data_IF_743788110719
#
_entry.id   IF_743788110719
#
_cell.length_a   1.000
_cell.length_b   1.000
_cell.length_c   1.000
_cell.angle_alpha   90.00
_cell.angle_beta   90.00
_cell.angle_gamma   90.00
#
_symmetry.space_group_name_H-M   'P 1'
#
loop_
_entity.id
_entity.type
_entity.pdbx_description
1 polymer ?
#
# COMPACT_ATOMS: atom_id res chain seq x y z
N UNK A 1 -16.41 11.33 -8.03
CA UNK A 1 -15.69 11.10 -9.56
C UNK A 1 -14.43 10.80 -9.63
N UNK A 2 -14.28 9.52 -9.60
CA UNK A 2 -13.03 8.49 -10.16
C UNK A 2 -12.44 9.65 -11.10
N UNK A 3 -11.07 9.98 -10.46
CA UNK A 3 -10.24 10.56 -11.80
C UNK A 3 -9.71 9.54 -12.87
N UNK A 4 -9.26 10.22 -13.61
CA UNK A 4 -8.60 9.70 -14.97
C UNK A 4 -7.54 8.50 -14.42
N UNK A 5 -6.65 8.90 -13.60
CA UNK A 5 -5.45 8.40 -13.12
C UNK A 5 -5.96 7.09 -12.06
N UNK A 6 -6.97 7.24 -11.46
CA UNK A 6 -7.61 6.52 -10.34
C UNK A 6 -8.39 5.30 -11.09
N UNK A 7 -9.07 5.76 -11.85
CA UNK A 7 -9.25 4.68 -13.32
C UNK A 7 -8.65 3.65 -13.50
N UNK A 8 -7.48 4.34 -14.03
CA UNK A 8 -6.21 3.61 -14.60
C UNK A 8 -5.84 3.03 -13.89
N UNK A 9 -5.31 3.59 -12.42
CA UNK A 9 -4.73 2.73 -11.56
C UNK A 9 -5.53 1.21 -11.17
N UNK A 10 -6.87 1.47 -10.90
CA UNK A 10 -7.56 0.66 -10.68
C UNK A 10 -7.94 -0.57 -11.63
N UNK A 11 -7.89 -0.21 -13.04
CA UNK A 11 -7.95 -1.01 -14.05
C UNK A 11 -6.61 -1.90 -13.91
N UNK A 12 -5.49 -1.06 -14.10
CA UNK A 12 -4.25 -2.11 -14.84
C UNK A 12 -4.03 -3.04 -13.14
N UNK A 13 -4.33 -3.27 -11.78
CA UNK A 13 -4.62 -4.18 -11.02
C UNK A 13 -5.82 -5.50 -11.37
N UNK A 14 -7.14 -5.12 -12.22
CA UNK A 14 -8.07 -5.82 -12.41
C UNK A 14 -7.77 -7.43 -12.74
N UNK A 15 -8.17 -8.04 -12.58
CA UNK A 15 -7.59 -9.66 -12.47
C UNK A 15 -6.25 -10.33 -12.30
N UNK A 16 -5.13 -9.28 -11.80
CA UNK A 16 -4.33 -10.05 -11.37
C UNK A 16 -4.04 -10.15 -10.20
N UNK A 17 -2.80 -10.55 -9.44
CA UNK A 17 -2.03 -11.19 -8.66
C UNK A 17 -2.39 -10.25 -7.21
N UNK A 18 -1.88 -8.90 -7.45
CA UNK A 18 -2.55 -7.43 -6.79
C UNK A 18 -3.58 -7.24 -6.90
N UNK A 19 -4.26 -8.15 -7.11
CA UNK A 19 -5.82 -7.34 -7.10
C UNK A 19 -6.14 -7.24 -5.73
N UNK A 20 -6.79 -5.55 -5.26
CA UNK A 20 -7.59 -5.70 -4.39
C UNK A 20 -8.83 -5.89 -3.60
N UNK A 21 -8.69 -6.11 -2.50
CA UNK A 21 -10.31 -6.57 -1.97
C UNK A 21 -11.01 -6.23 -2.34
N UNK A 22 -12.35 -6.90 -3.13
CA UNK A 22 -13.26 -6.22 -3.52
C UNK A 22 -14.47 -6.89 -2.84
N UNK A 23 -15.58 -6.40 -2.47
CA UNK A 23 -16.57 -6.31 -2.38
C UNK A 23 -18.05 -5.66 -2.75
N UNK A 24 -18.81 -6.68 -3.45
CA UNK A 24 -20.23 -5.98 -4.45
C UNK A 24 -19.48 -5.40 -5.90
N UNK A 25 -18.18 -5.51 -6.27
CA UNK A 25 -17.90 -4.67 -6.89
C UNK A 25 -16.70 -3.27 -6.72
N UNK A 26 -17.26 -2.94 -5.33
CA UNK A 26 -16.59 -1.74 -5.20
C UNK A 26 -15.20 -2.50 -3.58
N UNK A 27 -14.03 -1.53 -3.91
CA UNK A 27 -12.65 -1.76 -2.94
C UNK A 27 -13.50 -1.90 -1.58
N UNK A 28 -13.04 -2.73 -0.85
CA UNK A 28 -13.54 -3.69 0.47
C UNK A 28 -12.09 -3.35 1.71
N UNK A 29 -12.63 -2.08 2.32
CA UNK A 29 -11.69 -1.93 3.65
C UNK A 29 -12.41 -2.43 4.48
N UNK A 30 -11.88 -3.38 5.90
CA UNK A 30 -11.80 -3.39 6.93
C UNK A 30 -11.90 -2.38 7.97
N UNK A 31 -10.32 -1.51 7.50
CA UNK A 31 -10.38 -0.63 8.74
C UNK A 31 -9.93 0.78 8.00
N UNK A 32 -10.33 2.08 8.93
CA UNK A 32 -9.91 3.14 8.58
C UNK A 32 -8.64 3.72 8.00
N UNK A 33 -7.72 2.59 8.71
CA UNK A 33 -5.98 3.37 7.89
C UNK A 33 -6.12 2.50 6.70
N UNK A 34 -6.94 1.14 6.32
CA UNK A 34 -7.05 0.58 5.14
C UNK A 34 -6.88 2.10 3.65
N UNK A 35 -8.19 2.30 3.63
CA UNK A 35 -8.69 3.25 3.22
C UNK A 35 -7.74 4.53 3.07
N UNK A 36 -7.14 4.99 3.96
CA UNK A 36 -6.34 6.09 4.23
C UNK A 36 -5.10 5.76 3.33
N UNK A 37 -4.24 4.33 3.45
CA UNK A 37 -3.20 3.73 2.56
C UNK A 37 -3.43 3.73 1.32
N UNK A 38 -4.55 3.28 0.87
CA UNK A 38 -4.62 3.22 -0.34
C UNK A 38 -4.76 4.66 -0.96
N UNK A 39 -6.18 5.42 -0.40
CA UNK A 39 -5.88 6.63 -0.75
C UNK A 39 -4.28 7.62 -0.81
N UNK A 40 -3.29 7.05 0.07
CA UNK A 40 -1.85 8.05 -0.03
C UNK A 40 -1.53 7.46 -1.45
N UNK A 41 -1.53 6.37 -1.55
CA UNK A 41 -0.55 5.44 -2.55
C UNK A 41 -0.37 6.27 -3.83
N UNK A 42 -2.00 6.19 -3.89
CA UNK A 42 -3.09 7.41 -4.95
C UNK A 42 -2.66 8.69 -5.27
N UNK A 43 -2.53 9.50 -4.30
CA UNK A 43 -2.40 10.84 -4.18
C UNK A 43 -0.52 11.06 -4.79
N UNK A 44 0.28 10.00 -4.19
CA UNK A 44 2.06 9.96 -4.16
C UNK A 44 1.79 9.90 -6.31
N UNK A 45 1.25 8.59 -6.57
CA UNK A 45 1.57 8.48 -7.88
C UNK A 45 0.97 9.59 -9.01
N UNK A 46 -0.29 10.08 -8.03
CA UNK A 46 -1.29 10.98 -9.01
C UNK A 46 -0.50 12.57 -9.13
N UNK A 47 0.44 12.52 -8.36
CA UNK A 47 1.14 13.92 -8.38
C UNK A 47 2.77 13.69 -8.64
N UNK A 48 3.24 12.13 -8.85
CA UNK A 48 4.08 12.04 -9.89
C UNK A 48 5.56 11.92 -9.31
N UNK A 49 5.39 11.63 -8.09
CA UNK A 49 6.63 11.27 -6.81
C UNK A 49 6.70 9.93 -6.89
N UNK A 50 6.15 9.30 -7.64
CA UNK A 50 6.45 7.71 -8.09
C UNK A 50 5.58 7.11 -9.39
N UNK A 51 5.97 6.36 -9.99
CA UNK A 51 5.15 5.94 -10.94
C UNK A 51 4.66 4.68 -10.56
N UNK A 52 3.12 4.95 -10.51
CA UNK A 52 1.87 3.90 -10.67
C UNK A 52 2.63 2.45 -10.75
N UNK A 53 3.50 2.16 -11.63
CA UNK A 53 3.91 1.19 -12.65
C UNK A 53 4.84 0.50 -11.15
N UNK A 54 5.77 1.33 -10.65
CA UNK A 54 6.97 0.80 -9.91
C UNK A 54 6.02 0.39 -8.71
N UNK A 55 4.87 0.83 -8.32
CA UNK A 55 4.42 0.24 -7.16
C UNK A 55 4.10 -0.29 -7.50
N UNK A 56 3.27 -0.67 -8.34
CA UNK A 56 2.84 -2.22 -8.78
C UNK A 56 3.79 -3.53 -8.54
N UNK A 57 4.68 -3.08 -8.83
CA UNK A 57 5.87 -4.34 -9.27
C UNK A 57 6.34 -4.52 -7.92
N UNK A 58 6.18 -3.23 -6.86
CA UNK A 58 6.74 -3.99 -5.38
C UNK A 58 5.73 -4.46 -4.64
N UNK A 59 4.74 -4.21 -5.10
CA UNK A 59 3.64 -4.54 -4.48
C UNK A 59 3.22 -6.46 -4.79
N UNK A 60 3.58 -6.71 -5.88
CA UNK A 60 3.65 -8.07 -6.29
C UNK A 60 4.73 -8.56 -5.68
N UNK A 61 5.69 -8.20 -5.26
CA UNK A 61 6.87 -8.71 -4.54
C UNK A 61 6.92 -9.10 -3.24
N UNK A 62 6.06 -7.73 -2.76
CA UNK A 62 5.96 -7.72 -1.10
C UNK A 62 4.90 -9.13 -0.73
N UNK A 63 3.93 -9.27 -1.99
CA UNK A 63 2.72 -10.06 -1.92
C UNK A 63 3.39 -11.55 -2.13
N UNK A 64 4.54 -12.13 -2.60
CA UNK A 64 5.28 -13.09 -2.72
C UNK A 64 5.82 -12.97 -2.11
N UNK A 65 6.69 -12.08 -1.47
CA UNK A 65 7.66 -12.43 -0.10
C UNK A 65 6.71 -12.78 0.74
N UNK A 66 5.57 -12.05 1.50
CA UNK A 66 5.07 -13.19 2.19
C UNK A 66 4.64 -14.90 2.00
N UNK A 67 4.22 -14.58 1.15
CA UNK A 67 3.55 -16.30 1.28
C UNK A 67 4.73 -17.09 0.90
N UNK A 68 5.52 -17.05 0.55
CA UNK A 68 6.81 -17.61 0.94
C UNK A 68 7.79 -17.64 2.20
N UNK A 69 7.29 -16.59 2.96
CA UNK A 69 7.98 -16.83 4.66
C UNK A 69 7.00 -16.42 5.54
N UNK A 70 5.39 -17.01 5.06
CA UNK A 70 4.97 -17.66 5.89
C UNK A 70 4.82 -18.70 6.70
N UNK A 71 5.10 -18.73 8.35
CA UNK A 71 4.76 -19.72 8.95
C UNK A 71 3.45 -20.39 9.05
N UNK A 72 3.20 -21.72 9.46
CA UNK A 72 1.42 -22.56 9.61
C UNK A 72 1.08 -21.89 10.86
N UNK A 73 1.75 -21.38 11.69
CA UNK A 73 0.96 -20.15 12.80
C UNK A 73 1.19 -18.87 12.78
N UNK A 74 1.39 -18.32 11.44
CA UNK A 74 1.49 -16.98 11.48
C UNK A 74 0.83 -15.75 11.65
N UNK A 75 0.50 -14.79 11.20
CA UNK A 75 -0.20 -14.18 11.46
C UNK A 75 -1.47 -13.71 10.32
N UNK A 76 -2.72 -13.69 10.26
CA UNK A 76 -3.29 -13.60 9.43
C UNK A 76 -3.14 -12.89 8.49
N UNK A 77 -3.24 -13.19 7.01
CA UNK A 77 -2.97 -12.78 5.94
C UNK A 77 -3.76 -11.08 6.12
N UNK A 78 -3.31 -10.01 5.77
CA UNK A 78 -3.96 -8.65 5.31
C UNK A 78 -3.36 -8.29 3.97
N UNK A 79 -4.34 -7.88 3.19
CA UNK A 79 -3.79 -7.68 1.85
C UNK A 79 -3.40 -5.90 1.95
N UNK A 80 -3.43 -4.88 2.72
CA UNK A 80 -3.12 -3.91 3.10
C UNK A 80 -1.96 -3.73 3.76
N UNK A 81 -1.61 -4.63 4.43
CA UNK A 81 0.12 -4.82 5.19
C UNK A 81 0.38 -4.92 3.96
N UNK A 82 0.50 -5.67 2.90
CA UNK A 82 1.26 -5.71 2.10
C UNK A 82 1.86 -4.35 0.95
N UNK A 83 0.41 -3.73 0.77
CA UNK A 83 0.31 -2.39 0.28
C UNK A 83 1.54 -1.52 1.07
N UNK A 84 0.92 -1.66 2.45
CA UNK A 84 2.20 -0.53 3.39
C UNK A 84 3.58 -0.48 2.73
N UNK A 85 4.14 -2.27 2.81
CA UNK A 85 5.49 -2.72 2.54
C UNK A 85 5.82 -2.27 1.23
N UNK A 86 4.81 -2.34 0.12
CA UNK A 86 5.30 -1.95 -1.25
C UNK A 86 5.42 -0.39 -1.11
N UNK A 87 4.43 0.38 -0.12
CA UNK A 87 4.36 1.79 -0.41
C UNK A 87 5.74 2.01 0.12
N UNK A 88 5.97 1.59 1.05
CA UNK A 88 7.40 2.33 1.46
C UNK A 88 8.68 1.71 0.83
N UNK A 89 8.66 0.47 0.12
CA UNK A 89 9.47 0.21 -0.80
C UNK A 89 9.93 1.46 -2.19
N UNK A 90 8.29 1.82 -2.47
CA UNK A 90 8.53 2.82 -3.39
C UNK A 90 8.96 4.24 -2.90
N UNK A 91 8.40 4.49 -1.99
CA UNK A 91 8.69 5.62 -1.48
C UNK A 91 10.53 6.03 -1.36
N UNK A 92 10.93 4.89 -0.73
CA UNK A 92 12.54 4.85 -0.53
C UNK A 92 13.66 4.46 -1.86
N UNK A 93 12.45 4.13 -2.74
CA UNK A 93 13.36 3.61 -4.18
C UNK A 93 13.37 5.34 -5.10
N UNK A 94 11.85 5.77 -4.61
CA UNK A 94 11.84 7.03 -5.64
C UNK A 94 12.66 8.19 -4.60
N UNK A 95 13.41 8.07 -3.75
CA UNK A 95 14.13 8.90 -3.05
C UNK A 95 13.34 10.28 -2.39
N UNK A 96 11.98 9.92 -2.34
CA UNK A 96 11.11 10.78 -1.68
C UNK A 96 11.06 11.08 0.16
N UNK A 97 11.62 9.78 0.64
CA UNK A 97 12.25 9.54 2.24
C UNK A 97 13.33 8.85 2.28
N UNK A 98 14.03 9.28 3.14
CA UNK A 98 15.04 7.84 3.16
C UNK A 98 14.46 7.42 4.54
N UNK A 99 15.11 5.93 4.88
CA UNK A 99 14.87 5.31 6.45
C UNK A 99 14.68 5.37 7.54
N UNK A 100 15.53 6.74 7.07
CA UNK A 100 15.36 7.16 9.12
C UNK A 100 14.57 8.24 8.84
N UNK A 101 14.43 9.19 8.01
CA UNK A 101 12.96 10.48 8.26
C UNK A 101 11.63 9.51 8.79
N UNK A 102 11.63 8.23 7.77
CA UNK A 102 9.96 7.04 7.59
C UNK A 102 10.55 7.07 9.07
N UNK A 103 10.99 6.25 9.26
CA UNK A 103 11.18 5.52 11.08
C UNK A 103 10.87 6.70 11.81
N UNK A 104 11.71 8.15 11.99
CA UNK A 104 11.43 9.16 12.86
C UNK A 104 9.68 9.13 12.91
N UNK A 105 9.11 9.32 11.70
CA UNK A 105 7.93 9.93 11.26
C UNK A 105 6.83 8.82 12.10
N UNK A 106 7.49 7.42 11.50
CA UNK A 106 6.36 6.08 12.30
C UNK A 106 6.46 6.12 13.78
N UNK A 107 7.31 6.69 14.46
CA UNK A 107 7.77 6.95 16.02
C UNK A 107 6.60 7.57 16.29
N UNK A 108 6.67 9.01 15.43
CA UNK A 108 5.79 9.80 16.02
C UNK A 108 4.39 9.79 16.01
N UNK A 109 4.24 8.91 14.71
CA UNK A 109 3.04 8.58 14.70
C UNK A 109 2.01 7.43 15.93
N UNK A 110 2.37 6.90 16.43
CA UNK A 110 2.58 5.61 16.88
C UNK A 110 2.41 6.41 18.39
N UNK A 111 3.41 7.79 18.66
CA UNK A 111 3.37 8.11 20.15
C UNK A 111 1.95 9.20 20.39
N UNK A 112 1.42 9.27 18.89
CA UNK A 112 -0.04 10.23 18.64
C UNK A 112 -0.89 8.77 19.43
N UNK A 113 -1.35 7.95 18.30
CA UNK A 113 -2.08 7.08 18.83
C UNK A 113 -2.58 6.69 19.97
N UNK A 114 -1.21 6.55 20.82
CA UNK A 114 -1.46 5.95 22.44
C UNK A 114 -1.59 7.14 23.34
N UNK A 115 -1.70 8.06 23.04
CA UNK A 115 -2.41 9.53 23.85
C UNK A 115 -3.60 9.98 23.55
N UNK A 116 -4.62 9.17 22.88
CA UNK A 116 -6.03 8.90 22.43
C UNK A 116 -6.80 8.53 23.37
#
# INVERSE_FOLDING_TARGET
MLTRFEHFALTSMAGAEDSPPRANGTLCFAEEWERSAFGVALALAREGHFEWEDFRRNLIAAIGDWERTQAPDGPSWNYYEQWLSALEATILQSGLATPDELSARLATATADTRSA
#
